data_IF_330457363324
#
_entry.id   IF_330457363324
#
_cell.length_a   1.000
_cell.length_b   1.000
_cell.length_c   1.000
_cell.angle_alpha   90.00
_cell.angle_beta   90.00
_cell.angle_gamma   90.00
#
_symmetry.space_group_name_H-M   'P 1'
#
loop_
_entity.id
_entity.type
_entity.pdbx_description
1 polymer ?
#
# COMPACT_ATOMS: atom_id res chain seq x y z
N UNK A 1 22.51 -57.21 19.25
CA UNK A 1 22.91 -56.03 18.62
C UNK A 1 22.35 -55.98 17.18
N UNK A 2 20.86 -55.15 17.25
CA UNK A 2 20.36 -54.83 16.23
C UNK A 2 20.25 -53.30 15.19
N UNK A 3 21.47 -53.51 14.76
CA UNK A 3 21.45 -52.09 13.73
C UNK A 3 20.59 -52.04 12.28
N UNK A 4 19.47 -51.67 12.49
CA UNK A 4 18.54 -50.98 11.20
C UNK A 4 19.35 -49.69 10.83
N UNK A 5 20.18 -50.18 9.56
CA UNK A 5 20.49 -49.11 8.62
C UNK A 5 19.22 -48.56 7.90
N UNK A 6 18.32 -47.44 8.11
CA UNK A 6 17.90 -46.74 7.41
C UNK A 6 18.54 -46.21 5.76
N UNK A 7 17.86 -46.70 4.98
CA UNK A 7 18.02 -46.16 3.95
C UNK A 7 17.47 -45.04 3.19
N UNK A 8 17.98 -44.01 3.41
CA UNK A 8 17.38 -42.59 2.71
C UNK A 8 17.37 -42.72 0.80
N UNK A 9 15.98 -42.40 0.60
CA UNK A 9 16.16 -42.84 -0.50
C UNK A 9 16.75 -41.64 -1.28
N UNK A 10 17.15 -41.99 -2.89
CA UNK A 10 18.38 -41.13 -3.25
C UNK A 10 17.26 -39.71 -4.17
N UNK A 11 15.85 -39.85 -3.89
CA UNK A 11 15.39 -38.78 -4.41
C UNK A 11 15.63 -37.58 -3.35
N UNK A 12 15.48 -37.87 -1.96
CA UNK A 12 15.60 -37.19 -0.75
C UNK A 12 17.14 -36.29 -0.64
N UNK A 13 18.02 -36.62 -1.30
CA UNK A 13 19.71 -36.13 -1.35
C UNK A 13 19.61 -35.19 -2.30
N UNK A 14 19.66 -35.41 -3.37
CA UNK A 14 19.06 -34.48 -4.56
C UNK A 14 18.51 -33.03 -4.42
N UNK A 15 17.56 -33.38 -4.06
CA UNK A 15 16.53 -31.74 -3.18
C UNK A 15 17.49 -31.26 -2.34
N UNK A 16 17.33 -31.73 -1.25
CA UNK A 16 18.27 -31.05 -0.13
C UNK A 16 19.80 -30.38 -0.97
N UNK A 17 20.61 -30.75 -1.83
CA UNK A 17 21.64 -30.34 -2.50
C UNK A 17 21.44 -29.07 -3.17
N UNK A 18 20.78 -29.13 -3.99
CA UNK A 18 19.96 -27.78 -4.50
C UNK A 18 19.95 -26.85 -3.38
N UNK A 19 18.83 -26.79 -2.41
CA UNK A 19 18.61 -25.76 -1.45
C UNK A 19 20.27 -25.33 -1.39
N UNK A 20 20.63 -26.04 -0.55
CA UNK A 20 21.66 -25.40 0.22
C UNK A 20 22.66 -24.52 -0.96
N UNK A 21 22.77 -25.40 -2.20
CA UNK A 21 23.20 -24.49 -3.61
C UNK A 21 22.97 -23.07 -3.77
N UNK A 22 21.41 -23.08 -3.53
CA UNK A 22 20.44 -21.88 -3.44
C UNK A 22 20.63 -21.29 -2.52
N UNK A 23 20.29 -21.38 -1.05
CA UNK A 23 20.79 -20.69 -0.06
C UNK A 23 22.40 -19.84 0.02
N UNK A 24 23.40 -20.79 -0.53
CA UNK A 24 25.31 -20.17 -0.50
C UNK A 24 24.81 -18.69 -1.68
N UNK A 25 24.47 -19.27 -2.84
CA UNK A 25 24.13 -18.30 -3.81
C UNK A 25 23.67 -17.15 -3.57
N UNK A 26 22.57 -17.16 -2.94
CA UNK A 26 21.45 -16.07 -2.07
C UNK A 26 22.47 -15.15 -1.12
N UNK A 27 22.79 -15.77 -0.29
CA UNK A 27 23.87 -15.34 0.50
C UNK A 27 25.07 -14.33 0.15
N UNK A 28 25.68 -14.77 -1.17
CA UNK A 28 26.54 -14.55 -1.74
C UNK A 28 26.46 -13.11 -2.12
N UNK A 29 24.94 -13.13 -3.04
CA UNK A 29 24.40 -12.15 -3.81
C UNK A 29 23.89 -10.78 -3.06
N UNK A 30 23.44 -11.35 -1.44
CA UNK A 30 23.07 -10.02 -0.39
C UNK A 30 23.99 -9.19 0.11
N UNK A 31 25.54 -10.12 -0.01
CA UNK A 31 26.50 -9.25 0.48
C UNK A 31 27.10 -8.50 -0.69
N UNK A 32 26.90 -8.83 -2.00
CA UNK A 32 26.88 -8.03 -3.20
C UNK A 32 26.46 -6.57 -3.03
N UNK A 33 25.12 -6.90 -3.01
CA UNK A 33 23.97 -5.60 -2.62
C UNK A 33 24.09 -4.75 -2.06
N UNK A 34 24.40 -5.01 -0.81
CA UNK A 34 24.82 -3.72 0.34
C UNK A 34 26.13 -3.01 0.34
N UNK A 35 26.71 -2.81 -0.75
CA UNK A 35 27.63 -1.61 -1.00
C UNK A 35 28.00 -0.71 -1.06
N UNK A 36 26.65 -0.36 -1.71
CA UNK A 36 26.09 1.15 -1.86
C UNK A 36 25.16 2.00 -1.39
N UNK A 37 25.60 3.38 -0.44
CA UNK A 37 24.77 3.52 0.37
C UNK A 37 24.16 4.91 -0.72
N UNK A 38 22.97 5.52 -0.43
CA UNK A 38 22.43 6.02 -0.79
C UNK A 38 21.65 7.29 0.13
N UNK A 39 21.17 8.48 -0.75
CA UNK A 39 20.44 9.41 -0.23
C UNK A 39 19.65 8.61 0.80
N UNK A 40 19.10 9.41 1.77
CA UNK A 40 17.45 9.34 2.30
C UNK A 40 16.81 9.98 1.72
N UNK A 41 15.53 8.87 1.53
CA UNK A 41 14.55 9.48 0.58
C UNK A 41 13.39 10.42 1.04
N UNK A 42 13.59 10.72 2.08
CA UNK A 42 12.85 11.80 2.75
C UNK A 42 13.49 13.01 2.71
N UNK A 43 12.61 13.92 2.00
CA UNK A 43 12.65 15.35 2.19
C UNK A 43 13.76 16.54 3.32
N UNK A 44 14.70 17.31 2.83
CA UNK A 44 15.45 17.78 3.78
C UNK A 44 16.18 16.92 4.51
N UNK A 45 16.20 15.84 4.46
CA UNK A 45 17.20 15.02 5.11
C UNK A 45 18.71 15.07 3.77
N UNK A 46 20.05 15.03 4.28
CA UNK A 46 20.71 15.18 3.18
C UNK A 46 21.82 13.78 3.83
N UNK A 47 21.34 13.09 4.72
CA UNK A 47 22.40 12.16 5.11
C UNK A 47 22.36 10.66 4.31
N UNK A 48 23.74 10.26 3.86
CA UNK A 48 23.97 9.33 3.07
C UNK A 48 24.25 8.00 4.01
N UNK A 49 23.06 7.17 3.74
CA UNK A 49 22.77 5.84 4.56
C UNK A 49 23.49 4.14 3.79
N UNK A 50 23.76 3.44 4.45
CA UNK A 50 23.97 1.83 3.74
C UNK A 50 22.81 1.19 3.88
N UNK A 51 22.49 0.63 3.25
CA UNK A 51 21.63 -0.53 2.86
C UNK A 51 20.99 -1.14 4.46
N UNK A 52 22.33 -1.52 5.14
CA UNK A 52 22.18 -2.30 6.57
C UNK A 52 21.68 -1.04 8.11
N UNK A 53 21.74 0.00 7.61
CA UNK A 53 21.74 1.49 8.96
C UNK A 53 20.36 2.00 8.17
N UNK A 54 19.46 1.64 7.38
CA UNK A 54 17.98 2.40 6.64
C UNK A 54 17.19 2.41 8.06
N UNK A 55 17.50 1.50 8.50
CA UNK A 55 16.60 0.91 9.70
C UNK A 55 16.66 2.08 11.01
N UNK A 56 17.88 1.55 11.70
CA UNK A 56 18.51 3.05 12.12
C UNK A 56 17.79 3.94 12.25
N UNK A 57 18.34 4.80 11.01
CA UNK A 57 18.12 6.18 10.53
C UNK A 57 16.76 6.43 10.94
N UNK A 58 15.86 5.82 9.87
CA UNK A 58 14.37 6.30 9.66
C UNK A 58 13.43 5.81 11.50
N UNK A 59 14.46 4.91 12.06
CA UNK A 59 13.51 4.68 13.56
C UNK A 59 14.39 6.06 14.56
N UNK A 60 15.47 6.93 14.08
CA UNK A 60 16.13 7.54 15.15
C UNK A 60 15.68 8.59 14.69
N UNK A 61 15.54 8.71 13.40
CA UNK A 61 15.44 10.41 13.01
C UNK A 61 14.12 11.15 12.32
N UNK A 62 13.84 9.99 12.16
CA UNK A 62 12.24 10.48 11.06
C UNK A 62 10.72 9.57 12.16
N UNK A 63 11.37 8.63 13.05
CA UNK A 63 10.11 8.32 14.11
C UNK A 63 9.20 9.14 14.47
N UNK A 64 10.04 10.61 15.18
CA UNK A 64 9.38 11.30 15.45
C UNK A 64 8.76 12.60 15.07
N UNK A 65 8.35 12.10 13.53
CA UNK A 65 8.08 13.14 12.45
C UNK A 65 6.32 12.07 12.13
N UNK A 66 5.73 13.25 11.60
CA UNK A 66 4.28 12.40 11.11
C UNK A 66 4.22 10.96 10.21
N UNK A 67 5.35 10.28 10.56
CA UNK A 67 5.75 8.78 10.32
C UNK A 67 5.35 7.85 11.17
N UNK A 68 4.44 7.21 10.72
CA UNK A 68 4.12 5.90 11.54
C UNK A 68 4.73 4.76 11.62
N UNK A 69 5.60 4.40 12.36
CA UNK A 69 6.04 3.27 12.66
C UNK A 69 5.60 2.07 12.91
N UNK A 70 5.57 0.87 12.44
CA UNK A 70 4.52 -0.46 11.97
C UNK A 70 5.38 -1.79 11.83
N UNK A 71 4.87 -2.34 12.82
CA UNK A 71 5.53 -3.85 12.40
C UNK A 71 4.55 -4.81 10.81
N UNK A 72 5.00 -5.00 10.33
CA UNK A 72 4.19 -5.84 9.01
C UNK A 72 4.66 -6.77 8.33
N UNK A 73 3.65 -8.21 8.21
CA UNK A 73 3.96 -9.56 8.30
C UNK A 73 3.41 -9.59 6.50
N UNK A 74 3.69 -10.84 5.87
CA UNK A 74 3.39 -11.20 4.74
C UNK A 74 1.87 -11.62 4.95
N UNK A 75 1.24 -10.81 3.99
CA UNK A 75 -0.09 -11.05 3.53
C UNK A 75 -1.06 -10.98 4.57
N UNK A 76 -0.33 -9.84 5.66
CA UNK A 76 -1.35 -9.72 6.36
C UNK A 76 -1.49 -7.84 6.35
N UNK A 77 -3.22 -7.69 6.57
CA UNK A 77 -3.43 -6.26 6.23
C UNK A 77 -3.01 -5.21 7.17
N UNK A 78 -2.32 -4.17 6.54
CA UNK A 78 -2.25 -3.19 7.65
C UNK A 78 -2.61 -1.65 7.22
N UNK A 79 -3.89 -1.30 8.11
CA UNK A 79 -4.91 -0.08 8.11
C UNK A 79 -3.87 1.47 8.47
N UNK A 80 -4.18 2.11 7.66
CA UNK A 80 -3.22 3.36 7.82
C UNK A 80 -4.13 4.91 7.07
N UNK A 81 -3.92 5.72 7.46
CA UNK A 81 -4.41 7.20 7.00
C UNK A 81 -3.84 8.26 6.56
N UNK A 82 -3.43 8.72 5.42
CA UNK A 82 -2.78 9.39 4.90
C UNK A 82 -3.32 10.76 5.03
N UNK A 83 -3.16 11.83 5.40
CA UNK A 83 -3.10 13.21 5.58
C UNK A 83 -1.96 13.88 4.59
N UNK A 84 -2.55 14.34 3.23
CA UNK A 84 -2.01 15.24 2.06
C UNK A 84 -1.40 16.79 3.01
N UNK A 85 -2.88 17.03 3.88
CA UNK A 85 -2.62 18.50 4.27
C UNK A 85 -0.71 19.08 5.05
N UNK A 86 -1.07 20.04 4.35
CA UNK A 86 0.59 20.28 4.25
C UNK A 86 1.94 19.65 3.58
N UNK A 87 1.26 18.97 2.51
CA UNK A 87 2.56 18.39 1.58
C UNK A 87 2.61 19.35 0.40
N UNK A 88 4.23 19.80 0.59
CA UNK A 88 4.65 20.95 -0.19
C UNK A 88 5.09 20.03 -1.37
N UNK A 89 5.22 20.82 -2.48
CA UNK A 89 5.41 20.29 -3.58
C UNK A 89 6.64 19.76 -4.10
N UNK A 90 6.82 18.48 -4.68
CA UNK A 90 8.64 18.44 -4.83
C UNK A 90 9.14 17.33 -3.60
N UNK A 91 8.79 17.68 -2.58
CA UNK A 91 8.96 17.42 -1.17
C UNK A 91 8.53 15.54 -1.47
N UNK A 92 9.78 14.79 -0.77
CA UNK A 92 9.45 13.49 -0.43
C UNK A 92 9.07 13.36 0.94
N UNK A 93 7.76 13.16 1.79
CA UNK A 93 7.33 12.66 2.69
C UNK A 93 7.02 11.32 3.08
N UNK A 94 7.54 10.73 4.20
CA UNK A 94 7.44 9.62 4.62
C UNK A 94 6.47 9.33 5.43
N UNK A 95 5.36 8.72 4.80
CA UNK A 95 4.15 8.30 5.63
C UNK A 95 4.32 7.59 6.63
N UNK A 96 4.90 6.39 6.36
CA UNK A 96 5.13 5.22 7.20
C UNK A 96 6.39 4.33 7.28
N UNK A 97 7.21 4.10 8.07
CA UNK A 97 8.32 3.18 8.36
C UNK A 97 7.73 1.68 8.70
N UNK A 98 8.03 0.79 8.24
CA UNK A 98 7.47 -0.25 8.20
C UNK A 98 8.58 -1.35 8.28
N UNK A 99 8.43 -2.10 9.70
CA UNK A 99 9.28 -3.40 9.95
C UNK A 99 8.80 -4.64 9.03
N UNK A 100 9.56 -5.16 8.24
CA UNK A 100 8.48 -6.17 7.41
C UNK A 100 9.07 -7.45 7.79
N UNK A 101 8.40 -8.60 8.61
CA UNK A 101 8.87 -9.26 9.33
C UNK A 101 9.20 -11.11 8.49
N UNK A 102 8.49 -11.21 7.43
CA UNK A 102 8.22 -12.09 6.64
C UNK A 102 6.52 -12.70 6.92
N UNK A 103 6.67 -13.88 7.46
CA UNK A 103 5.54 -14.80 7.65
C UNK A 103 5.62 -14.50 9.32
N UNK A 104 4.24 -14.03 9.60
CA UNK A 104 4.11 -14.05 11.07
C UNK A 104 4.13 -15.16 11.99
N UNK A 105 4.74 -15.25 12.86
CA UNK A 105 4.96 -17.16 13.55
C UNK A 105 6.29 -17.98 13.40
N UNK A 106 6.71 -17.26 11.83
CA UNK A 106 8.04 -18.11 11.24
C UNK A 106 9.20 -17.08 11.44
N UNK A 107 9.97 -17.61 12.42
CA UNK A 107 11.32 -16.63 12.06
C UNK A 107 12.15 -17.07 10.98
N UNK A 108 12.14 -17.98 10.40
CA UNK A 108 13.11 -18.70 9.02
C UNK A 108 12.43 -17.76 8.15
N UNK A 109 11.60 -17.24 7.76
CA UNK A 109 11.28 -16.60 6.75
C UNK A 109 11.50 -15.06 6.66
N UNK A 110 12.03 -14.85 8.15
CA UNK A 110 12.68 -12.68 8.39
C UNK A 110 13.43 -13.12 7.19
N UNK A 111 13.49 -11.75 6.67
CA UNK A 111 13.85 -11.32 5.42
C UNK A 111 15.51 -11.18 5.54
N UNK A 112 16.15 -10.94 6.78
CA UNK A 112 17.77 -11.38 6.86
C UNK A 112 18.17 -12.64 7.16
N UNK A 113 17.25 -13.44 7.33
CA UNK A 113 17.20 -15.16 7.56
C UNK A 113 17.41 -15.69 6.25
N UNK A 114 15.86 -15.60 5.62
CA UNK A 114 16.18 -16.66 4.42
C UNK A 114 17.09 -15.33 3.17
N UNK A 115 18.01 -14.48 3.53
CA UNK A 115 19.03 -13.99 2.58
C UNK A 115 17.86 -13.11 1.60
N UNK A 116 16.98 -12.50 1.80
CA UNK A 116 16.45 -12.09 1.39
C UNK A 116 16.84 -10.16 0.78
N UNK A 117 17.15 -9.80 2.43
CA UNK A 117 18.22 -8.55 2.53
C UNK A 117 19.15 -8.37 3.71
N UNK A 118 20.13 -7.66 3.74
CA UNK A 118 21.26 -7.79 4.19
C UNK A 118 20.58 -7.03 6.03
N UNK A 119 21.12 -7.98 7.37
CA UNK A 119 21.01 -7.56 8.55
C UNK A 119 20.65 -6.10 8.76
N UNK A 120 19.92 -5.58 9.51
CA UNK A 120 20.13 -4.01 10.11
C UNK A 120 21.95 -4.43 11.00
N UNK A 121 21.84 -3.22 10.97
CA UNK A 121 23.25 -2.61 11.92
C UNK A 121 23.12 -2.01 12.82
N UNK A 122 24.08 -1.32 13.78
CA UNK A 122 23.51 -0.49 14.70
C UNK A 122 22.84 -0.34 15.63
N UNK A 123 21.66 -0.81 15.45
CA UNK A 123 19.63 -1.30 16.27
C UNK A 123 20.38 -0.70 17.52
N UNK A 124 19.03 0.57 18.35
CA UNK A 124 19.63 -0.06 19.37
C UNK A 124 18.88 -1.14 20.52
N UNK A 125 19.39 -0.67 21.66
CA UNK A 125 18.66 -2.12 22.49
C UNK A 125 17.32 -2.56 22.14
N UNK A 126 16.56 -1.56 22.07
CA UNK A 126 15.07 -1.58 22.46
C UNK A 126 14.74 -1.84 20.96
N UNK A 127 15.23 -1.62 20.19
CA UNK A 127 14.67 -2.10 19.14
C UNK A 127 15.91 -3.54 17.92
N UNK A 128 16.35 -4.63 18.76
CA UNK A 128 17.32 -5.63 18.62
C UNK A 128 16.40 -6.90 18.03
N UNK A 129 15.10 -6.32 18.06
CA UNK A 129 14.19 -7.29 17.71
C UNK A 129 14.27 -7.56 16.13
N UNK A 130 14.65 -5.93 15.79
CA UNK A 130 14.15 -6.02 14.25
C UNK A 130 15.47 -6.39 13.62
N UNK A 131 16.80 -6.54 13.83
CA UNK A 131 18.00 -7.17 13.39
C UNK A 131 18.16 -7.99 11.69
N UNK A 132 16.61 -8.41 11.79
CA UNK A 132 16.62 -9.60 10.80
C UNK A 132 15.20 -9.13 10.11
N UNK A 133 14.47 -8.11 10.00
CA UNK A 133 13.85 -7.35 9.43
C UNK A 133 14.06 -6.35 8.06
N UNK A 134 13.15 -6.27 7.12
CA UNK A 134 13.05 -5.42 5.87
C UNK A 134 12.91 -3.75 6.77
N UNK A 135 13.36 -2.85 6.51
CA UNK A 135 12.92 -1.68 6.68
C UNK A 135 12.18 -1.28 5.45
N UNK A 136 10.55 -1.22 5.08
CA UNK A 136 9.87 -0.30 4.08
C UNK A 136 9.47 0.58 4.17
N UNK A 137 9.91 2.10 3.37
CA UNK A 137 9.14 3.18 3.79
C UNK A 137 7.90 3.47 2.91
N UNK A 138 6.99 3.87 2.88
CA UNK A 138 5.79 4.35 2.38
C UNK A 138 5.98 6.10 2.44
N UNK A 139 6.17 6.07 1.05
CA UNK A 139 6.59 7.51 0.42
C UNK A 139 5.67 7.83 0.00
N UNK A 140 5.16 9.43 0.32
CA UNK A 140 4.09 10.33 -0.90
C UNK A 140 4.65 11.68 -1.07
N UNK A 141 4.42 11.93 -2.27
CA UNK A 141 5.32 13.45 -2.74
C UNK A 141 4.01 13.95 -3.72
N UNK A 142 3.76 15.36 -3.15
CA UNK A 142 2.74 15.64 -4.15
C UNK A 142 3.43 16.73 -5.72
N UNK A 143 3.28 16.76 -6.40
CA UNK A 143 3.79 16.66 -7.70
C UNK A 143 2.75 16.90 -8.71
N UNK A 144 2.94 17.16 -10.22
CA UNK A 144 2.15 17.58 -11.26
C UNK A 144 2.35 16.15 -11.99
N UNK A 145 0.91 16.39 -12.94
CA UNK A 145 1.07 15.90 -14.10
C UNK A 145 1.91 15.52 -15.33
N UNK A 146 2.87 16.57 -15.39
CA UNK A 146 3.67 16.75 -16.31
C UNK A 146 5.27 16.48 -15.73
N UNK A 147 5.19 15.85 -13.99
CA UNK A 147 6.24 14.85 -13.80
C UNK A 147 6.12 13.15 -14.85
N UNK A 148 5.47 13.09 -15.43
CA UNK A 148 5.26 12.08 -16.60
C UNK A 148 6.08 11.95 -17.67
N UNK A 149 6.56 13.24 -18.24
CA UNK A 149 7.10 13.86 -19.53
C UNK A 149 8.82 13.47 -19.23
N UNK A 150 9.12 12.77 -20.35
CA UNK A 150 10.40 12.31 -20.50
C UNK A 150 11.18 13.62 -20.24
N UNK A 151 10.74 14.36 -21.30
CA UNK A 151 11.85 15.83 -21.90
C UNK A 151 11.92 16.70 -20.67
N UNK A 152 12.43 16.61 -19.85
CA UNK A 152 12.98 17.55 -18.67
C UNK A 152 12.96 19.42 -18.93
N UNK A 153 13.42 19.47 -20.11
CA UNK A 153 12.93 20.74 -20.25
C UNK A 153 11.38 21.18 -21.00
N UNK A 154 10.75 20.61 -21.70
CA UNK A 154 9.38 20.23 -21.09
C UNK A 154 8.80 20.58 -20.21
N UNK A 155 9.23 19.28 -19.54
CA UNK A 155 8.25 19.46 -18.44
C UNK A 155 8.22 21.08 -17.44
N UNK A 156 9.55 21.76 -17.11
CA UNK A 156 9.86 22.71 -16.71
C UNK A 156 9.35 23.87 -17.26
N UNK A 157 8.93 23.72 -18.76
CA UNK A 157 8.04 25.09 -19.49
C UNK A 157 6.38 24.60 -19.19
N UNK A 158 6.31 23.52 -19.07
CA UNK A 158 5.01 23.03 -18.74
C UNK A 158 4.67 23.82 -17.35
N UNK A 159 5.35 22.98 -16.46
CA UNK A 159 5.35 23.90 -15.04
C UNK A 159 5.07 25.24 -14.73
N UNK A 160 5.94 26.32 -15.33
CA UNK A 160 5.87 27.35 -15.47
C UNK A 160 5.00 27.80 -15.74
N UNK A 161 4.34 27.15 -16.89
CA UNK A 161 2.95 27.68 -17.72
C UNK A 161 1.83 27.39 -17.21
N UNK A 162 1.84 27.10 -16.24
CA UNK A 162 0.38 25.92 -15.52
C UNK A 162 0.75 25.78 -14.16
N UNK A 163 1.17 26.97 -13.14
CA UNK A 163 1.57 26.44 -12.19
C UNK A 163 0.27 26.45 -11.50
N UNK A 164 0.15 26.07 -10.50
CA UNK A 164 -0.90 25.05 -9.51
C UNK A 164 -1.80 24.60 -10.33
N UNK A 165 -1.48 23.87 -11.49
CA UNK A 165 -2.72 23.19 -12.36
C UNK A 165 -1.90 21.55 -12.11
N UNK A 166 -3.08 21.06 -12.71
CA UNK A 166 -2.56 19.55 -12.44
C UNK A 166 -1.78 18.74 -11.81
N UNK A 167 -2.23 18.80 -10.25
CA UNK A 167 -1.49 18.64 -8.73
C UNK A 167 -2.17 17.02 -8.61
N UNK A 168 -1.02 16.49 -8.39
CA UNK A 168 -1.45 15.22 -7.97
C UNK A 168 -0.32 14.65 -7.10
N UNK A 169 -0.81 13.45 -5.85
CA UNK A 169 -0.39 13.02 -5.37
C UNK A 169 0.21 11.27 -5.69
N UNK A 170 1.23 11.19 -5.15
CA UNK A 170 1.99 10.11 -5.99
C UNK A 170 2.31 9.49 -4.40
N UNK A 171 2.16 8.15 -4.41
CA UNK A 171 2.16 7.14 -2.98
C UNK A 171 3.03 5.76 -3.53
N UNK A 172 4.17 5.18 -3.05
CA UNK A 172 4.83 4.16 -3.10
C UNK A 172 5.98 3.69 -2.51
N UNK A 173 5.80 2.32 -1.96
CA UNK A 173 6.58 1.75 -1.13
C UNK A 173 8.32 1.99 -2.39
N UNK A 174 9.30 1.90 -0.88
CA UNK A 174 10.81 1.78 -0.97
C UNK A 174 11.23 1.04 -0.12
N UNK A 175 12.44 0.18 -0.47
CA UNK A 175 12.96 -0.63 0.60
C UNK A 175 14.57 -0.60 0.13
N UNK A 176 15.54 -1.25 1.22
CA UNK A 176 17.20 -1.54 0.73
C UNK A 176 16.61 -2.50 -0.31
N UNK A 177 17.54 -2.73 -1.35
CA UNK A 177 17.86 -3.77 -2.15
C UNK A 177 17.26 -5.13 -1.93
N UNK A 178 16.71 -5.86 -2.62
CA UNK A 178 16.47 -7.40 -2.26
C UNK A 178 16.70 -8.48 -3.29
N UNK A 179 17.35 -9.76 -2.82
CA UNK A 179 17.70 -10.71 -3.51
C UNK A 179 16.52 -10.93 -4.63
N UNK A 180 15.23 -10.85 -4.39
CA UNK A 180 13.83 -11.30 -4.64
C UNK A 180 13.01 -10.05 -4.70
N UNK A 181 12.01 -9.72 -5.30
CA UNK A 181 11.10 -8.68 -5.12
C UNK A 181 10.20 -8.69 -4.05
N UNK A 182 9.85 -7.43 -3.32
CA UNK A 182 8.74 -7.74 -2.64
C UNK A 182 7.56 -6.88 -3.19
N UNK A 183 6.40 -7.60 -3.47
CA UNK A 183 5.26 -6.74 -3.84
C UNK A 183 4.02 -6.31 -2.45
N UNK A 184 3.58 -5.48 -3.04
CA UNK A 184 2.27 -4.78 -1.83
C UNK A 184 1.29 -4.69 -2.72
N UNK A 185 -0.26 -5.05 -1.96
CA UNK A 185 -1.41 -4.15 -2.88
C UNK A 185 -1.60 -2.90 -1.59
N UNK A 186 -2.20 -2.28 -2.67
CA UNK A 186 -2.06 -0.83 -1.47
C UNK A 186 -3.87 -0.56 -2.13
N UNK A 187 -4.48 -0.61 -0.90
CA UNK A 187 -6.25 0.13 -1.35
C UNK A 187 -6.60 1.02 -0.55
N UNK A 188 -6.79 1.99 -1.49
CA UNK A 188 -7.49 3.58 -0.94
C UNK A 188 -9.10 3.39 -0.70
N UNK A 189 -9.47 3.80 -0.08
CA UNK A 189 -11.02 3.67 0.43
C UNK A 189 -11.79 4.91 0.23
N UNK A 190 -12.98 5.19 -0.08
CA UNK A 190 -13.68 6.23 0.51
C UNK A 190 -14.04 6.52 1.90
N UNK A 191 -14.46 7.23 2.36
CA UNK A 191 -14.18 7.58 4.21
C UNK A 191 -15.35 6.27 4.82
N UNK A 192 -16.52 6.03 3.69
CA UNK A 192 -17.46 5.18 3.94
C UNK A 192 -17.18 4.17 3.40
N UNK A 193 -16.02 3.69 2.99
CA UNK A 193 -16.09 2.09 3.09
C UNK A 193 -16.65 1.74 1.60
N UNK A 194 -17.11 2.61 0.40
CA UNK A 194 -18.41 2.42 -0.47
C UNK A 194 -17.40 1.91 -1.67
N UNK A 195 -16.25 2.80 -2.13
CA UNK A 195 -15.60 2.62 -3.06
C UNK A 195 -14.11 2.42 -2.44
N UNK A 196 -13.24 1.48 -3.46
CA UNK A 196 -12.21 1.58 -3.32
C UNK A 196 -11.66 1.71 -4.63
N UNK A 197 -10.21 1.68 -4.70
CA UNK A 197 -8.98 1.90 -5.42
C UNK A 197 -7.90 0.94 -5.30
N UNK A 198 -7.77 -0.30 -5.62
CA UNK A 198 -6.78 -1.02 -5.30
C UNK A 198 -5.70 -1.26 -6.57
N UNK A 199 -4.50 -1.46 -6.16
CA UNK A 199 -3.48 -1.47 -6.85
C UNK A 199 -2.30 -2.53 -6.45
N UNK A 200 -1.62 -3.22 -7.21
CA UNK A 200 -0.19 -4.23 -6.67
C UNK A 200 0.69 -4.00 -7.52
N UNK A 201 1.78 -3.59 -7.19
CA UNK A 201 3.14 -3.18 -7.08
C UNK A 201 4.25 -3.48 -6.61
N UNK A 202 5.49 -3.58 -6.99
CA UNK A 202 6.56 -3.91 -6.61
C UNK A 202 7.19 -2.92 -5.15
N UNK A 203 7.50 -2.64 -4.63
CA UNK A 203 8.54 -2.47 -3.98
C UNK A 203 9.83 -2.10 -4.46
N UNK A 204 10.06 -0.58 -4.50
CA UNK A 204 11.11 -0.04 -5.18
C UNK A 204 12.35 0.14 -4.02
N UNK A 205 13.70 -0.07 -4.93
CA UNK A 205 14.84 0.07 -4.23
C UNK A 205 15.44 1.51 -4.46
N UNK A 206 15.57 2.08 -2.85
CA UNK A 206 16.14 3.28 -2.57
C UNK A 206 17.04 3.76 -2.98
N UNK A 207 18.29 2.84 -3.29
CA UNK A 207 19.01 3.41 -4.07
C UNK A 207 19.46 4.40 -5.49
N UNK A 208 17.61 4.16 -5.96
CA UNK A 208 17.60 4.59 -7.29
C UNK A 208 16.89 5.50 -6.70
N UNK A 209 16.32 6.62 -8.13
CA UNK A 209 15.82 7.89 -7.67
C UNK A 209 14.69 7.99 -7.65
N UNK A 210 14.21 8.66 -6.21
CA UNK A 210 13.15 8.54 -5.59
C UNK A 210 12.48 9.97 -5.90
N UNK A 211 12.42 10.71 -6.28
CA UNK A 211 11.86 11.96 -6.99
C UNK A 211 10.82 11.51 -7.84
N UNK A 212 9.74 11.78 -8.28
CA UNK A 212 8.96 11.26 -9.25
C UNK A 212 8.90 11.93 -10.26
N UNK A 213 9.42 12.89 -10.56
CA UNK A 213 10.37 13.66 -11.89
C UNK A 213 10.76 12.68 -12.46
N UNK A 214 11.68 11.67 -11.59
CA UNK A 214 12.87 10.88 -12.36
C UNK A 214 12.12 9.59 -12.72
N UNK A 215 11.19 8.95 -11.83
CA UNK A 215 10.65 8.07 -11.95
C UNK A 215 9.57 7.69 -12.89
N UNK A 216 8.62 8.36 -12.65
CA UNK A 216 7.12 8.26 -13.22
C UNK A 216 7.38 8.38 -14.56
N UNK A 217 7.67 8.51 -15.71
CA UNK A 217 8.64 8.44 -17.03
C UNK A 217 8.86 7.25 -17.68
N UNK A 218 9.20 6.34 -16.21
CA UNK A 218 10.12 4.90 -17.00
C UNK A 218 9.27 3.94 -15.58
N UNK A 219 8.22 4.37 -14.67
CA UNK A 219 8.11 3.27 -13.69
C UNK A 219 6.49 3.22 -13.17
N UNK A 220 5.84 1.75 -12.98
CA UNK A 220 4.65 1.88 -12.87
C UNK A 220 4.54 1.61 -11.07
N UNK A 221 5.62 1.59 -10.04
CA UNK A 221 5.93 1.07 -8.54
C UNK A 221 5.08 1.93 -7.58
N UNK A 222 4.05 2.42 -8.40
CA UNK A 222 3.14 3.74 -7.51
C UNK A 222 2.05 3.18 -7.52
N UNK A 223 0.77 4.63 -6.78
CA UNK A 223 -0.48 4.71 -7.31
C UNK A 223 -0.48 6.31 -7.38
N UNK A 224 -1.25 6.76 -7.85
CA UNK A 224 -1.52 8.01 -7.68
C UNK A 224 -2.99 8.75 -7.91
N UNK A 225 -3.05 9.66 -7.15
CA UNK A 225 -4.30 10.54 -6.46
C UNK A 225 -4.29 11.69 -7.12
N UNK A 226 -5.50 12.12 -8.09
CA UNK A 226 -5.25 13.72 -8.51
C UNK A 226 -5.80 14.85 -7.27
N UNK A 227 -5.63 15.69 -7.47
CA UNK A 227 -5.78 16.49 -6.19
C UNK A 227 -7.51 16.97 -6.08
N UNK A 228 -8.08 16.43 -7.72
CA UNK A 228 -9.91 16.24 -7.21
C UNK A 228 -10.02 14.90 -6.71
N UNK A 229 -9.55 14.44 -6.85
CA UNK A 229 -10.00 13.10 -6.29
C UNK A 229 -9.14 13.06 -4.23
N UNK A 230 -8.38 13.30 -4.17
CA UNK A 230 -7.94 13.92 -2.61
C UNK A 230 -8.91 14.90 -2.13
N UNK A 231 -9.17 15.77 -2.92
CA UNK A 231 -10.32 16.78 -2.36
C UNK A 231 -11.55 16.19 -1.45
N UNK A 232 -11.95 15.36 -2.67
CA UNK A 232 -13.13 14.63 -2.75
C UNK A 232 -12.98 13.20 -1.55
N UNK A 233 -12.17 12.86 -1.67
CA UNK A 233 -12.01 12.06 -0.40
C UNK A 233 -11.76 12.73 1.30
N UNK A 234 -11.19 13.80 0.95
CA UNK A 234 -11.19 14.76 2.23
C UNK A 234 -12.06 15.13 2.63
N UNK A 235 -13.11 16.04 1.28
CA UNK A 235 -14.14 16.85 1.74
C UNK A 235 -15.14 16.10 2.72
N UNK A 236 -15.74 14.85 2.05
CA UNK A 236 -16.47 14.27 3.33
C UNK A 236 -15.94 14.41 4.68
N UNK A 237 -15.35 14.46 4.98
CA UNK A 237 -14.42 14.64 6.55
C UNK A 237 -15.07 16.27 6.93
N UNK A 238 -15.42 17.09 5.90
CA UNK A 238 -16.15 18.40 6.65
C UNK A 238 -17.46 18.46 6.99
N UNK A 239 -18.41 17.35 6.30
CA UNK A 239 -20.39 17.49 6.20
C UNK A 239 -20.51 16.98 7.71
N UNK A 240 -19.65 16.05 8.24
CA UNK A 240 -20.03 15.43 9.49
C UNK A 240 -19.32 16.19 10.67
N UNK A 241 -18.95 17.03 10.83
CA UNK A 241 -18.73 17.79 12.08
C UNK A 241 -19.46 18.50 12.69
N UNK A 242 -20.88 18.52 12.09
CA UNK A 242 -21.99 19.36 12.64
C UNK A 242 -22.91 18.57 13.40
N UNK A 243 -22.44 17.65 13.93
CA UNK A 243 -23.37 16.94 15.46
C UNK A 243 -22.87 16.23 16.72
N UNK A 244 -21.95 16.94 17.46
CA UNK A 244 -21.29 15.90 18.09
C UNK A 244 -19.88 16.07 18.33
N UNK A 245 -18.99 17.17 18.19
CA UNK A 245 -17.94 17.51 19.22
C UNK A 245 -16.69 16.46 19.16
N UNK A 246 -16.69 15.71 18.62
CA UNK A 246 -15.17 14.48 18.68
C UNK A 246 -14.86 14.41 17.23
N UNK A 247 -13.76 15.10 16.75
CA UNK A 247 -13.30 15.00 15.62
C UNK A 247 -13.25 14.19 14.96
N UNK A 248 -13.49 13.00 14.14
CA UNK A 248 -12.92 12.28 13.66
C UNK A 248 -11.54 12.14 12.79
N UNK A 249 -10.69 11.34 12.94
CA UNK A 249 -9.14 10.76 12.31
C UNK A 249 -9.25 12.22 10.95
N UNK A 250 -8.04 12.90 10.44
CA UNK A 250 -8.29 13.30 9.34
C UNK A 250 -7.47 12.67 8.08
N UNK A 251 -7.86 12.47 7.32
CA UNK A 251 -7.12 12.09 6.49
C UNK A 251 -8.36 10.36 5.52
N UNK A 252 -7.45 10.43 4.40
CA UNK A 252 -7.73 9.21 3.81
C UNK A 252 -7.76 7.73 4.30
N UNK A 253 -8.21 6.94 4.81
CA UNK A 253 -8.11 5.47 4.79
C UNK A 253 -7.63 4.68 4.08
N UNK A 254 -6.29 3.72 4.08
CA UNK A 254 -5.58 2.85 3.15
C UNK A 254 -5.63 1.39 4.01
N UNK A 255 -5.49 0.16 2.99
CA UNK A 255 -5.27 -0.75 3.50
C UNK A 255 -3.88 -1.02 2.64
N UNK A 256 -2.80 -1.53 3.39
CA UNK A 256 -1.75 -2.01 2.41
C UNK A 256 -1.12 -3.16 3.22
N UNK A 257 -0.93 -4.01 2.27
CA UNK A 257 -0.64 -5.63 2.57
C UNK A 257 0.65 -5.89 1.74
N UNK A 258 1.90 -6.26 2.25
CA UNK A 258 3.41 -7.05 1.51
C UNK A 258 3.25 -8.27 1.97
N UNK A 259 4.16 -8.57 0.90
CA UNK A 259 4.12 -9.83 0.26
C UNK A 259 5.26 -10.23 -0.45
N UNK A 260 5.86 -11.47 -0.36
CA UNK A 260 7.20 -11.89 -1.52
C UNK A 260 6.26 -12.58 -2.36
N UNK A 261 5.52 -13.56 -1.94
CA UNK A 261 5.01 -13.80 -3.26
C UNK A 261 3.56 -13.85 -2.91
N UNK A 262 3.25 -13.44 -4.80
CA UNK A 262 1.76 -13.16 -5.03
C UNK A 262 1.10 -14.48 -4.79
N UNK A 263 -0.04 -14.36 -4.21
CA UNK A 263 -0.80 -15.48 -4.56
C UNK A 263 -1.36 -15.76 -5.75
N UNK A 264 -0.96 -16.89 -6.05
CA UNK A 264 -1.74 -17.25 -7.50
C UNK A 264 -3.21 -17.44 -7.41
N UNK A 265 -3.74 -16.54 -8.41
CA UNK A 265 -5.42 -17.06 -8.37
C UNK A 265 -5.53 -18.35 -8.43
N UNK A 266 -5.68 -19.00 -7.57
CA UNK A 266 -6.18 -20.74 -7.45
C UNK A 266 -7.04 -19.96 -6.66
N UNK A 267 -8.63 -20.47 -7.38
CA UNK A 267 -9.79 -20.13 -6.55
C UNK A 267 -10.18 -20.95 -5.53
N UNK A 268 -9.50 -20.80 -4.24
CA UNK A 268 -9.86 -21.47 -3.47
C UNK A 268 -8.83 -20.65 -2.10
N UNK A 269 -9.15 -19.57 -2.37
CA UNK A 269 -8.13 -18.59 -1.19
C UNK A 269 -8.62 -18.98 -0.08
N UNK A 270 -7.63 -18.68 1.17
CA UNK A 270 -7.60 -18.63 2.49
C UNK A 270 -9.17 -18.15 2.66
N UNK A 271 -9.89 -19.26 3.35
CA UNK A 271 -11.85 -19.15 3.64
C UNK A 271 -11.83 -17.85 3.10
N UNK A 272 -12.85 -17.50 2.47
CA UNK A 272 -13.49 -16.17 2.25
C UNK A 272 -13.82 -15.63 3.68
N UNK A 273 -14.21 -16.16 5.05
CA UNK A 273 -14.42 -15.91 6.40
C UNK A 273 -13.43 -15.36 6.75
N UNK A 274 -11.68 -15.97 6.33
CA UNK A 274 -10.40 -14.84 6.95
C UNK A 274 -10.59 -13.63 6.66
N UNK A 275 -10.94 -13.18 5.31
CA UNK A 275 -10.62 -12.10 4.83
C UNK A 275 -12.05 -11.12 5.17
N UNK A 276 -13.13 -11.80 5.33
CA UNK A 276 -14.24 -10.94 5.87
C UNK A 276 -14.19 -10.86 7.38
N UNK A 277 -13.82 -11.88 8.02
CA UNK A 277 -13.20 -11.89 9.68
C UNK A 277 -12.11 -10.46 9.70
N UNK A 278 -11.40 -10.69 8.85
CA UNK A 278 -10.10 -8.70 8.66
C UNK A 278 -10.84 -7.60 8.68
N UNK A 279 -11.55 -7.77 7.37
CA UNK A 279 -12.34 -6.57 7.01
C UNK A 279 -13.71 -6.46 8.00
N UNK A 280 -14.72 -7.47 9.04
CA UNK A 280 -15.17 -6.95 10.29
C UNK A 280 -14.67 -7.02 11.11
N UNK A 281 -13.34 -7.71 11.25
CA UNK A 281 -12.85 -6.72 12.58
C UNK A 281 -12.32 -5.29 12.28
N UNK A 282 -11.59 -5.08 11.32
CA UNK A 282 -11.21 -3.58 10.60
C UNK A 282 -12.47 -2.80 10.70
N UNK A 283 -14.02 -2.83 10.16
CA UNK A 283 -15.04 -2.36 10.41
C UNK A 283 -15.20 -2.07 11.86
N UNK A 284 -14.93 -3.00 12.50
CA UNK A 284 -15.61 -3.11 14.15
C UNK A 284 -14.92 -2.48 14.74
N UNK A 285 -13.41 -2.45 14.45
CA UNK A 285 -12.19 -1.30 14.92
C UNK A 285 -13.17 0.04 14.74
N UNK A 286 -13.28 0.45 13.54
CA UNK A 286 -13.85 1.58 13.24
C UNK A 286 -15.03 2.05 13.62
N UNK A 287 -16.27 1.68 13.60
CA UNK A 287 -17.66 1.49 14.81
C UNK A 287 -17.38 1.44 16.15
N UNK A 288 -16.41 0.74 16.74
CA UNK A 288 -16.31 1.40 18.06
C UNK A 288 -15.67 2.90 18.34
N UNK A 289 -14.79 2.83 17.62
CA UNK A 289 -14.15 4.59 17.93
C UNK A 289 -15.12 5.90 17.23
N UNK A 290 -16.01 5.22 16.23
CA UNK A 290 -16.63 6.53 15.42
C UNK A 290 -18.19 5.82 15.14
N UNK A 291 -19.42 6.28 16.19
CA UNK A 291 -20.55 6.12 15.87
C UNK A 291 -21.23 6.09 17.22
N UNK A 292 -22.14 7.72 17.42
CA UNK A 292 -22.84 7.41 18.44
C UNK A 292 -24.17 6.69 18.08
N UNK A 293 -24.89 5.53 18.15
CA UNK A 293 -25.86 5.00 17.42
C UNK A 293 -27.18 5.89 17.66
N UNK A 294 -27.38 7.17 16.70
CA UNK A 294 -28.99 7.46 16.99
C UNK A 294 -29.69 6.65 16.29
N UNK A 295 -30.41 5.61 17.47
CA UNK A 295 -31.56 4.83 16.74
C UNK A 295 -32.43 6.08 16.49
N UNK A 296 -32.96 5.83 14.92
CA UNK A 296 -34.03 6.58 14.79
C UNK A 296 -35.39 5.78 14.56
N UNK A 297 -35.95 5.49 15.56
CA UNK A 297 -37.11 5.39 15.45
C UNK A 297 -38.23 5.55 14.52
N UNK A 298 -37.99 4.24 13.01
CA UNK A 298 -38.87 4.27 12.09
C UNK A 298 -40.62 4.46 12.28
N UNK A 299 -41.32 5.45 12.51
CA UNK A 299 -42.34 5.28 13.18
C UNK A 299 -42.98 4.63 11.42
N UNK A 300 -43.41 3.52 11.16
CA UNK A 300 -43.98 3.28 10.11
C UNK A 300 -45.71 2.52 10.39
N UNK A 301 -46.37 3.43 10.56
CA UNK A 301 -47.94 3.93 10.57
C UNK A 301 -48.24 3.43 9.14
N UNK A 302 -48.92 2.44 8.39
CA UNK A 302 -49.93 2.46 7.06
C UNK A 302 -50.11 1.35 6.82
N UNK A 303 -51.21 0.15 7.20
CA UNK A 303 -50.93 -0.84 6.77
C UNK A 303 -51.51 -1.21 5.26
N UNK A 304 -51.17 -1.81 4.65
CA UNK A 304 -51.53 -2.26 3.10
C UNK A 304 -51.03 -3.47 2.06
N UNK A 305 -51.61 -4.15 2.39
CA UNK A 305 -51.72 -5.65 1.89
C UNK A 305 -51.20 -5.12 0.13
N UNK A 306 -50.64 -5.86 -0.35
CA UNK A 306 -50.22 -5.24 -1.89
C UNK A 306 -50.29 -6.76 -2.20
N UNK A 307 -51.12 -7.19 -3.03
CA UNK A 307 -51.24 -8.77 -3.93
C UNK A 307 -50.16 -8.35 -4.79
N UNK A 308 -49.53 -9.38 -4.87
CA UNK A 308 -49.08 -10.12 -6.39
C UNK A 308 -50.12 -10.19 -7.77
N UNK A 309 -49.99 -9.15 -8.58
CA UNK A 309 -49.89 -10.07 -10.01
C UNK A 309 -50.18 -8.83 -11.39
N UNK A 310 -49.43 -8.97 -12.10
CA UNK A 310 -49.41 -9.22 -13.43
C UNK A 310 -48.45 -8.27 -14.42
N UNK A 311 -47.74 -9.22 -15.65
CA UNK A 311 -47.20 -8.73 -16.93
C UNK A 311 -48.07 -7.98 -17.38
N UNK A 312 -47.53 -7.52 -18.49
CA UNK A 312 -48.05 -7.18 -19.68
C UNK A 312 -47.21 -7.38 -20.96
N UNK A 313 -47.78 -8.60 -22.04
CA UNK A 313 -47.18 -8.83 -23.13
C UNK A 313 -47.17 -7.77 -24.00
N UNK A 314 -45.97 -7.82 -24.87
CA UNK A 314 -45.49 -7.02 -26.71
C UNK A 314 -47.27 -7.02 -27.68
N UNK A 315 -47.15 -6.46 -28.25
CA UNK A 315 -46.79 -5.32 -29.72
C UNK A 315 -46.94 -4.87 -30.21
N UNK A 316 -45.96 -4.23 -31.08
CA UNK A 316 -45.85 -3.53 -32.67
C UNK A 316 -47.31 -2.80 -32.79
N UNK A 317 -47.53 -2.00 -33.51
CA UNK A 317 -47.26 -1.80 -35.21
C UNK A 317 -47.46 -0.06 -35.08
N UNK A 318 -47.09 0.55 -35.98
CA UNK A 318 -47.27 1.41 -37.66
C UNK A 318 -47.82 2.54 -37.55
N UNK A 319 -47.29 3.55 -38.48
CA UNK A 319 -47.83 4.55 -39.26
C UNK A 319 -46.97 5.75 -38.50
N UNK A 320 -45.97 6.64 -39.24
CA UNK A 320 -45.80 7.22 -40.59
C UNK A 320 -46.20 8.89 -40.64
N UNK A 321 -46.13 9.54 -40.86
CA UNK A 321 -45.98 10.44 -41.75
C UNK A 321 -46.71 12.22 -41.27
N UNK A 322 -46.09 13.49 -41.41
CA UNK A 322 -45.85 14.14 -42.06
C UNK A 322 -44.87 15.43 -41.83
N UNK A 323 -44.54 15.71 -43.02
CA UNK A 323 -43.49 17.40 -43.13
C UNK A 323 -44.21 18.26 -43.26
N UNK A 324 -43.33 19.41 -42.98
CA UNK A 324 -43.87 20.36 -43.53
C UNK A 324 -44.88 21.59 -42.60
N UNK A 325 -45.07 22.93 -42.68
CA UNK A 325 -43.89 24.08 -42.80
C UNK A 325 -44.90 25.65 -42.56
N UNK A 326 -43.97 26.85 -41.87
CA UNK A 326 -44.34 27.79 -42.58
C UNK A 326 -45.31 28.61 -40.37
N UNK A 327 -44.82 29.17 -39.86
CA UNK A 327 -44.77 30.46 -39.89
C UNK A 327 -43.35 31.36 -39.41
#
# INVERSE_FOLDING_TARGET
MNTKRNMESPRGRQTKNKDVKGKRKRKIIVQNLSRMPAHCPVAGCSDIIFPSNVMLHMLHKHSNSTCITAEVYDHRPLLLTFDPTGYERGDNYCIAALLYGGVKGKPNTRPGVDNLSLLNSGLLNSYRKYETYLPIMMMACRTTWFAHMKDKQLEREMLSKNEGKGGIYVLWLVSPITTRKVFYTLTIFDRHYISSRSLIRTVRDYTNFQDPSDFLPIDENYIMLRDSDVLELMTISRLAQSKGGKKGPRGIPMELIVYQTPLKHSGNLSSQAEMQAALKEARNMYSTYMMPRTKGTVNREVSGKMSLTRKPLSKTKANQAHAHALH
#
